data_IF_338559327255
#
_entry.id   IF_338559327255
#
_cell.length_a   1.000
_cell.length_b   1.000
_cell.length_c   1.000
_cell.angle_alpha   90.00
_cell.angle_beta   90.00
_cell.angle_gamma   90.00
#
_symmetry.space_group_name_H-M   'P 1'
#
loop_
_entity.id
_entity.type
_entity.pdbx_description
1 polymer ?
#
# COMPACT_ATOMS: atom_id res chain seq x y z
N UNK A 1 8.30 15.62 -2.29
CA UNK A 1 7.53 16.18 -2.86
C UNK A 1 7.18 16.39 -4.57
N UNK A 2 5.98 15.45 -4.77
CA UNK A 2 6.21 15.04 -6.41
C UNK A 2 4.99 16.66 -7.01
N UNK A 3 5.25 17.44 -7.19
CA UNK A 3 4.58 18.53 -7.99
C UNK A 3 4.17 18.04 -9.14
N UNK A 4 2.97 18.06 -9.87
CA UNK A 4 2.29 17.29 -11.25
C UNK A 4 3.58 18.43 -12.13
N UNK A 5 4.09 17.50 -12.86
CA UNK A 5 4.76 17.78 -13.74
C UNK A 5 4.21 17.86 -14.98
N UNK A 6 4.18 19.04 -15.43
CA UNK A 6 3.24 19.46 -16.98
C UNK A 6 3.66 18.86 -18.20
N UNK A 7 5.05 19.18 -18.09
CA UNK A 7 5.97 18.72 -19.22
C UNK A 7 7.26 18.49 -18.83
N UNK A 8 7.66 17.10 -19.24
CA UNK A 8 8.95 16.57 -19.06
C UNK A 8 9.38 17.08 -21.07
N UNK A 9 11.07 17.83 -20.60
CA UNK A 9 12.16 17.37 -22.12
C UNK A 9 13.29 16.97 -21.37
N UNK A 10 12.90 15.53 -22.37
CA UNK A 10 14.40 14.51 -22.81
C UNK A 10 15.26 14.97 -23.76
N UNK A 11 16.75 14.96 -23.42
CA UNK A 11 17.77 15.71 -24.82
C UNK A 11 18.62 14.35 -24.12
N UNK A 12 18.66 13.63 -25.17
CA UNK A 12 19.80 12.65 -24.90
C UNK A 12 21.02 12.78 -25.63
N UNK A 13 22.15 12.75 -25.16
CA UNK A 13 23.47 13.25 -25.67
C UNK A 13 24.05 11.91 -26.07
N UNK A 14 24.24 11.83 -27.06
CA UNK A 14 25.39 10.37 -27.26
C UNK A 14 26.71 10.70 -28.08
N UNK A 15 27.52 9.59 -28.42
CA UNK A 15 28.08 9.94 -29.95
C UNK A 15 27.91 9.25 -30.79
N UNK A 16 28.00 8.95 -32.19
CA UNK A 16 27.58 8.03 -33.44
C UNK A 16 27.17 6.96 -33.51
N UNK A 17 28.75 6.80 -32.71
CA UNK A 17 28.72 4.96 -32.64
C UNK A 17 28.52 4.10 -31.51
N UNK A 18 27.63 5.24 -31.08
CA UNK A 18 27.50 4.21 -29.49
C UNK A 18 26.16 3.33 -29.60
N UNK A 19 26.70 1.97 -29.20
CA UNK A 19 25.07 0.91 -29.48
C UNK A 19 24.19 0.84 -28.72
N UNK A 20 23.93 1.95 -27.77
CA UNK A 20 22.66 1.98 -26.96
C UNK A 20 22.15 2.92 -26.60
N UNK A 21 22.19 3.82 -27.76
CA UNK A 21 21.59 5.12 -28.35
C UNK A 21 20.21 4.55 -29.03
N UNK A 22 20.22 3.78 -29.63
CA UNK A 22 18.93 2.90 -30.75
C UNK A 22 18.07 2.80 -29.66
N UNK A 23 18.60 1.68 -28.62
CA UNK A 23 17.65 1.27 -27.82
C UNK A 23 17.24 2.37 -26.83
N UNK A 24 18.23 3.27 -26.48
CA UNK A 24 17.65 4.49 -25.15
C UNK A 24 16.57 5.14 -26.27
N UNK A 25 16.78 5.36 -27.44
CA UNK A 25 15.93 6.56 -28.17
C UNK A 25 14.27 5.55 -28.36
N UNK A 26 14.54 4.56 -28.70
CA UNK A 26 13.47 3.34 -28.90
C UNK A 26 12.50 2.78 -27.54
N UNK A 27 13.43 3.13 -26.37
CA UNK A 27 12.71 2.98 -25.17
C UNK A 27 11.53 4.60 -24.66
N UNK A 28 12.47 5.86 -25.18
CA UNK A 28 12.33 6.87 -24.91
C UNK A 28 10.76 7.64 -25.55
N UNK A 29 10.43 7.12 -26.76
CA UNK A 29 9.74 6.66 -27.75
C UNK A 29 8.39 5.98 -26.96
N UNK A 30 8.46 4.87 -27.05
CA UNK A 30 7.69 4.35 -26.17
C UNK A 30 6.75 4.97 -24.93
N UNK A 31 7.93 5.78 -24.29
CA UNK A 31 7.39 6.52 -23.09
C UNK A 31 6.80 7.66 -23.72
N UNK A 32 7.35 8.57 -24.48
CA UNK A 32 6.36 9.58 -25.26
C UNK A 32 4.78 9.20 -25.79
N UNK A 33 4.58 7.56 -26.31
CA UNK A 33 3.06 7.40 -26.74
C UNK A 33 2.71 7.03 -25.19
N UNK A 34 2.77 7.07 -24.25
CA UNK A 34 2.34 7.11 -23.02
C UNK A 34 1.84 8.09 -22.65
N UNK A 35 3.21 9.17 -22.43
CA UNK A 35 2.87 10.61 -22.02
C UNK A 35 1.89 11.94 -22.79
N UNK A 36 1.69 11.08 -24.14
CA UNK A 36 1.31 12.15 -25.08
C UNK A 36 2.02 13.45 -25.80
N UNK A 37 1.30 14.48 -25.31
CA UNK A 37 1.95 15.95 -25.91
C UNK A 37 2.69 16.38 -24.50
N UNK A 38 2.70 15.39 -23.39
CA UNK A 38 3.59 15.83 -22.04
C UNK A 38 5.08 15.55 -22.38
N UNK A 39 5.29 14.58 -22.67
CA UNK A 39 6.64 14.64 -22.89
C UNK A 39 7.41 14.84 -24.83
N UNK A 40 8.51 16.41 -24.50
CA UNK A 40 9.32 16.00 -25.30
C UNK A 40 10.60 15.41 -24.71
N UNK A 41 11.30 14.60 -27.17
CA UNK A 41 12.19 13.79 -27.03
C UNK A 41 13.08 14.28 -27.85
N UNK A 42 14.16 14.87 -27.31
CA UNK A 42 15.45 15.14 -28.30
C UNK A 42 16.47 14.67 -28.31
N UNK A 43 17.27 14.66 -29.28
CA UNK A 43 18.52 13.67 -29.02
C UNK A 43 19.69 14.65 -29.75
N UNK A 44 20.63 14.64 -28.87
CA UNK A 44 22.43 15.47 -29.79
C UNK A 44 23.35 14.21 -29.95
N UNK A 45 23.57 14.15 -30.96
CA UNK A 45 24.54 13.15 -31.35
C UNK A 45 25.76 13.56 -31.76
N UNK A 46 26.63 13.66 -31.34
CA UNK A 46 28.23 13.95 -31.45
C UNK A 46 29.10 13.16 -32.16
N UNK A 47 30.33 13.78 -32.66
CA UNK A 47 31.30 12.92 -33.81
C UNK A 47 32.18 12.42 -32.74
N UNK A 48 32.43 11.79 -31.75
CA UNK A 48 32.86 11.57 -30.63
C UNK A 48 32.77 11.15 -28.95
N UNK A 49 33.32 10.20 -28.66
CA UNK A 49 33.35 10.30 -27.06
C UNK A 49 33.56 11.40 -26.40
N UNK A 50 34.66 11.50 -26.91
CA UNK A 50 35.58 12.76 -25.57
C UNK A 50 34.76 14.14 -25.83
N UNK A 51 33.96 14.46 -26.49
CA UNK A 51 32.78 15.36 -27.18
C UNK A 51 31.29 15.27 -26.47
N UNK A 52 31.26 14.10 -25.97
CA UNK A 52 30.02 14.07 -25.48
C UNK A 52 30.55 13.97 -23.81
N UNK A 53 31.84 13.28 -23.48
CA UNK A 53 32.50 14.33 -21.73
C UNK A 53 32.45 15.70 -21.44
N UNK A 54 32.67 16.26 -22.60
CA UNK A 54 32.91 17.62 -22.75
C UNK A 54 31.98 18.48 -22.55
N UNK A 55 31.00 17.60 -23.01
CA UNK A 55 29.21 18.22 -23.55
C UNK A 55 28.70 17.54 -21.44
N UNK A 56 28.92 16.85 -21.21
CA UNK A 56 28.42 16.24 -20.20
C UNK A 56 29.03 17.29 -18.40
N UNK A 57 30.62 17.31 -18.78
CA UNK A 57 31.12 18.48 -17.87
C UNK A 57 30.60 19.58 -18.11
N UNK A 58 30.39 20.18 -19.01
CA UNK A 58 29.58 21.75 -19.34
C UNK A 58 28.35 21.62 -18.58
N UNK A 59 27.22 20.75 -18.86
CA UNK A 59 25.98 20.46 -18.51
C UNK A 59 25.39 20.40 -17.49
N UNK A 60 27.01 19.42 -16.32
CA UNK A 60 26.86 19.79 -15.17
C UNK A 60 27.55 20.94 -14.17
N UNK A 61 28.03 21.82 -15.11
CA UNK A 61 28.44 22.69 -14.65
C UNK A 61 27.38 23.90 -15.24
N UNK A 62 26.48 23.78 -15.29
CA UNK A 62 24.87 24.89 -15.72
C UNK A 62 24.11 24.42 -14.41
N UNK A 63 23.70 25.48 -14.29
CA UNK A 63 22.58 26.00 -13.38
C UNK A 63 22.45 24.38 -12.37
N UNK A 64 23.60 24.43 -11.71
CA UNK A 64 23.46 23.22 -10.52
C UNK A 64 22.14 21.91 -10.86
N UNK A 65 22.30 21.46 -12.21
CA UNK A 65 21.51 20.10 -11.95
C UNK A 65 21.21 19.11 -10.78
N UNK A 66 20.35 18.51 -10.63
CA UNK A 66 20.32 17.32 -10.06
C UNK A 66 20.95 16.00 -10.80
N UNK A 67 22.51 15.29 -10.49
CA UNK A 67 23.04 14.08 -11.16
C UNK A 67 22.53 13.37 -10.59
N UNK A 68 21.83 12.31 -10.94
CA UNK A 68 20.91 11.23 -10.54
C UNK A 68 22.16 9.88 -10.15
N UNK A 69 23.35 9.94 -10.86
CA UNK A 69 24.34 8.54 -10.79
C UNK A 69 26.10 9.81 -11.11
N UNK A 70 26.32 8.40 -10.46
CA UNK A 70 27.87 9.37 -10.85
C UNK A 70 28.27 8.81 -12.12
N UNK A 71 29.01 10.40 -12.85
CA UNK A 71 29.74 10.46 -14.20
C UNK A 71 30.95 9.63 -14.22
N UNK A 72 31.32 8.46 -15.05
CA UNK A 72 32.27 7.85 -15.45
C UNK A 72 33.09 8.94 -16.13
N UNK A 73 34.09 9.89 -16.10
CA UNK A 73 34.67 10.09 -17.25
C UNK A 73 35.60 9.23 -17.78
N UNK A 74 35.86 10.40 -19.13
CA UNK A 74 36.31 9.25 -20.09
C UNK A 74 36.01 8.26 -20.55
N UNK A 75 34.58 8.16 -20.89
CA UNK A 75 33.83 6.78 -20.75
C UNK A 75 33.35 6.80 -22.40
N UNK A 76 32.60 8.48 -22.50
CA UNK A 76 32.20 8.88 -23.38
C UNK A 76 30.69 8.32 -23.57
N UNK A 77 30.11 7.85 -22.19
CA UNK A 77 29.10 7.58 -22.04
C UNK A 77 27.59 8.13 -21.99
N UNK A 78 26.67 7.44 -23.13
CA UNK A 78 25.58 8.93 -22.86
C UNK A 78 24.77 9.27 -22.01
N UNK A 79 24.47 10.06 -22.03
CA UNK A 79 23.73 10.58 -20.79
C UNK A 79 22.53 11.77 -21.47
N UNK A 80 21.66 11.73 -20.57
CA UNK A 80 20.23 12.21 -20.22
C UNK A 80 19.80 13.62 -19.71
N UNK A 81 19.60 14.56 -20.10
CA UNK A 81 19.19 15.84 -19.50
C UNK A 81 17.86 15.70 -19.67
N UNK A 82 17.01 15.47 -18.28
CA UNK A 82 15.44 15.78 -17.98
C UNK A 82 15.54 17.14 -17.47
N UNK A 83 14.39 18.01 -18.28
CA UNK A 83 13.60 19.01 -17.56
C UNK A 83 12.29 19.06 -17.29
N UNK A 84 12.07 19.18 -15.64
CA UNK A 84 10.61 19.27 -15.53
C UNK A 84 10.12 20.59 -15.14
N UNK A 85 8.88 20.59 -15.93
CA UNK A 85 8.29 22.00 -15.94
C UNK A 85 7.32 21.48 -15.04
N UNK A 86 7.50 22.25 -14.01
CA UNK A 86 6.36 22.25 -12.45
C UNK A 86 5.14 23.04 -12.62
N UNK A 87 3.68 22.17 -12.62
CA UNK A 87 2.51 23.14 -12.16
C UNK A 87 3.13 23.90 -11.48
N UNK A 88 2.66 25.53 -11.33
CA UNK A 88 3.28 26.59 -10.37
C UNK A 88 4.32 26.99 -10.34
N UNK A 89 4.88 28.32 -10.76
CA UNK A 89 6.44 28.74 -10.81
C UNK A 89 6.63 28.91 -9.32
N UNK A 90 6.97 28.34 -8.27
CA UNK A 90 7.09 28.96 -6.72
C UNK A 90 8.66 27.85 -6.57
N UNK A 91 8.94 26.77 -8.05
CA UNK A 91 10.42 26.27 -7.64
C UNK A 91 10.47 26.43 -9.21
N UNK A 92 11.75 27.18 -9.37
CA UNK A 92 11.79 26.80 -10.96
C UNK A 92 12.39 25.26 -11.48
N UNK A 93 11.76 25.29 -13.02
CA UNK A 93 12.27 24.27 -13.21
C UNK A 93 13.48 23.16 -12.81
N UNK A 94 13.53 22.01 -12.96
CA UNK A 94 13.97 20.89 -11.95
C UNK A 94 14.81 20.88 -13.24
N UNK A 95 16.27 20.63 -13.45
CA UNK A 95 17.44 20.06 -14.35
C UNK A 95 17.93 18.72 -14.02
N UNK A 96 17.91 17.30 -14.25
CA UNK A 96 18.14 16.05 -13.97
C UNK A 96 19.32 15.87 -14.91
N UNK A 97 20.44 14.94 -14.50
CA UNK A 97 21.45 14.56 -15.45
C UNK A 97 21.48 13.09 -15.06
N UNK A 98 20.72 11.91 -16.13
CA UNK A 98 21.30 10.78 -15.77
C UNK A 98 22.55 10.08 -16.93
N UNK A 99 23.26 9.22 -16.57
CA UNK A 99 24.30 8.95 -17.06
C UNK A 99 23.96 7.35 -17.24
N UNK A 100 24.52 6.88 -18.12
CA UNK A 100 23.99 5.56 -18.88
C UNK A 100 22.39 5.18 -19.16
N UNK A 101 22.75 4.24 -19.81
CA UNK A 101 21.50 3.78 -20.72
C UNK A 101 20.58 3.20 -19.50
N UNK A 102 21.01 2.16 -18.33
CA UNK A 102 20.63 1.60 -17.14
C UNK A 102 19.90 1.74 -16.35
N UNK A 103 21.02 3.41 -16.05
CA UNK A 103 20.35 4.27 -15.01
C UNK A 103 19.16 5.08 -15.44
N UNK A 104 19.43 5.39 -16.87
CA UNK A 104 17.97 5.83 -17.32
C UNK A 104 16.74 5.01 -17.67
N UNK A 105 16.85 3.95 -17.66
CA UNK A 105 15.72 2.98 -17.71
C UNK A 105 14.99 2.93 -17.09
N UNK A 106 15.52 2.38 -15.53
CA UNK A 106 15.62 2.23 -14.19
C UNK A 106 14.73 3.78 -13.78
N UNK A 107 15.72 5.70 -13.94
CA UNK A 107 14.78 6.01 -13.54
C UNK A 107 13.57 6.58 -14.12
N UNK A 108 13.41 6.21 -15.26
CA UNK A 108 12.35 6.54 -15.94
C UNK A 108 11.18 5.58 -15.73
N UNK A 109 11.36 4.05 -15.27
CA UNK A 109 10.54 3.34 -14.90
C UNK A 109 9.97 3.60 -13.62
N UNK A 110 11.03 4.19 -12.86
CA UNK A 110 10.38 4.03 -11.74
C UNK A 110 9.56 5.77 -11.46
N UNK A 111 10.03 6.53 -12.37
CA UNK A 111 9.20 7.93 -12.83
C UNK A 111 7.06 7.51 -12.94
N UNK A 112 7.93 6.76 -14.38
CA UNK A 112 6.39 5.94 -14.52
C UNK A 112 5.57 5.14 -13.68
N UNK A 113 5.77 4.47 -12.63
CA UNK A 113 5.68 3.35 -11.30
C UNK A 113 5.30 4.47 -10.41
N UNK A 114 5.63 6.04 -9.88
CA UNK A 114 5.55 7.00 -9.33
C UNK A 114 4.73 7.61 -9.78
N UNK A 115 4.29 8.38 -10.99
CA UNK A 115 2.86 8.70 -11.70
C UNK A 115 1.91 8.20 -12.11
N UNK A 116 2.01 6.79 -12.02
CA UNK A 116 1.18 6.09 -12.62
C UNK A 116 0.97 4.07 -12.60
N UNK A 117 1.70 4.20 -11.10
CA UNK A 117 1.90 3.41 -10.13
C UNK A 117 1.18 2.67 -9.14
N UNK A 118 0.05 2.43 -8.92
CA UNK A 118 -0.48 1.69 -7.60
C UNK A 118 0.08 0.93 -6.18
N UNK A 119 1.41 1.55 -6.54
CA UNK A 119 2.20 0.75 -6.17
C UNK A 119 2.50 1.76 -4.51
N UNK A 120 2.15 3.42 -4.62
CA UNK A 120 2.32 3.71 -3.68
C UNK A 120 1.36 3.44 -2.45
N UNK A 121 1.71 2.65 -1.43
CA UNK A 121 1.03 2.47 0.17
C UNK A 121 0.39 3.33 0.44
N UNK A 122 -0.91 3.41 0.54
CA UNK A 122 -1.62 4.24 1.35
C UNK A 122 -1.65 4.65 3.10
N UNK A 123 -0.68 3.73 3.39
CA UNK A 123 -0.02 3.70 4.66
C UNK A 123 -1.22 3.65 5.64
N UNK A 124 -1.83 2.15 5.42
CA UNK A 124 -3.22 1.48 6.13
C UNK A 124 -2.58 0.82 7.87
N UNK A 125 -1.05 0.73 7.66
CA UNK A 125 -0.22 0.11 8.75
C UNK A 125 -0.11 1.53 9.54
N UNK A 126 0.37 2.25 9.22
CA UNK A 126 0.37 3.62 9.87
C UNK A 126 -0.74 3.87 10.60
N UNK A 127 -2.18 4.12 9.72
CA UNK A 127 -3.39 4.46 10.07
C UNK A 127 -3.82 3.52 11.30
N UNK A 128 -3.50 2.12 10.92
CA UNK A 128 -3.66 1.56 12.14
C UNK A 128 -2.95 1.70 13.29
N UNK A 129 -1.75 2.05 13.53
CA UNK A 129 -0.68 2.34 14.36
C UNK A 129 -1.41 3.76 15.05
N UNK A 130 -1.57 4.55 14.23
CA UNK A 130 -2.29 5.58 14.58
C UNK A 130 -3.50 5.24 15.34
N UNK A 131 -4.55 4.59 14.94
CA UNK A 131 -5.94 4.22 15.75
C UNK A 131 -5.84 3.48 16.83
N UNK A 132 -4.65 2.25 16.86
CA UNK A 132 -4.69 2.06 18.07
C UNK A 132 -3.93 2.44 19.34
N UNK A 133 -2.58 3.70 19.11
CA UNK A 133 -2.46 4.68 19.88
C UNK A 133 -3.41 5.60 20.36
N UNK A 134 -4.41 5.77 19.63
CA UNK A 134 -5.47 7.21 19.80
C UNK A 134 -6.53 6.11 20.67
N UNK A 135 -6.70 4.91 20.30
CA UNK A 135 -7.47 4.08 21.61
C UNK A 135 -6.92 3.98 22.90
N UNK A 136 -5.70 3.99 22.82
CA UNK A 136 -4.82 3.45 24.30
C UNK A 136 -5.07 5.25 24.88
N UNK A 137 -4.70 6.28 24.22
CA UNK A 137 -5.04 7.81 24.55
C UNK A 137 -6.58 8.03 25.32
N UNK A 138 -7.25 7.61 24.25
CA UNK A 138 -8.79 7.60 24.57
C UNK A 138 -9.62 6.87 25.84
N UNK A 139 -8.34 6.28 26.63
CA UNK A 139 -8.69 5.51 28.13
C UNK A 139 -8.86 3.76 27.82
N UNK A 140 -8.88 3.63 26.47
CA UNK A 140 -8.56 2.12 26.57
C UNK A 140 -7.39 1.14 27.00
N UNK A 141 -7.70 0.14 28.06
CA UNK A 141 -6.20 -0.49 28.13
C UNK A 141 -5.91 -1.78 27.07
N UNK A 142 -4.62 -1.53 26.98
CA UNK A 142 -4.01 -2.73 26.21
C UNK A 142 -4.66 -3.93 26.11
N UNK A 143 -5.00 -4.47 26.97
CA UNK A 143 -6.03 -5.24 27.30
C UNK A 143 -7.60 -5.70 26.65
N UNK A 144 -7.80 -4.37 25.93
CA UNK A 144 -9.38 -4.28 25.50
C UNK A 144 -9.19 -4.36 23.96
N UNK A 145 -7.82 -3.91 23.74
CA UNK A 145 -7.35 -3.70 22.01
C UNK A 145 -7.11 -5.21 21.57
N UNK A 146 -7.18 -5.62 20.12
CA UNK A 146 -6.08 -6.10 19.29
C UNK A 146 -6.30 -5.69 17.86
N UNK A 147 -4.74 -6.00 17.42
CA UNK A 147 -4.96 -5.77 15.98
C UNK A 147 -4.65 -7.03 15.55
N UNK A 148 -4.87 -7.34 13.99
CA UNK A 148 -4.35 -8.60 13.35
C UNK A 148 -4.18 -8.07 11.85
N UNK A 149 -3.68 -8.73 10.93
CA UNK A 149 -3.63 -8.75 9.60
C UNK A 149 -3.68 -10.61 8.80
N UNK A 150 -5.21 -10.43 8.83
CA UNK A 150 -5.80 -12.25 8.46
C UNK A 150 -5.19 -12.65 7.12
N UNK A 151 -4.86 -11.82 6.53
CA UNK A 151 -4.19 -12.00 5.08
C UNK A 151 -2.81 -11.07 4.99
N UNK A 152 -1.48 -11.46 5.07
CA UNK A 152 -0.53 -10.37 4.27
C UNK A 152 0.47 -11.25 3.64
N UNK A 153 1.39 -10.05 2.97
CA UNK A 153 2.33 -10.57 2.09
C UNK A 153 3.37 -10.22 2.74
N UNK A 154 3.71 -9.73 3.79
CA UNK A 154 4.87 -9.49 4.88
C UNK A 154 5.26 -10.26 5.74
N UNK A 155 5.51 -11.47 5.91
CA UNK A 155 6.72 -11.82 7.36
C UNK A 155 7.57 -11.40 8.47
N UNK A 156 7.91 -10.15 8.28
CA UNK A 156 8.96 -9.28 9.09
C UNK A 156 7.64 -8.28 9.68
N UNK A 157 7.76 -8.42 10.92
CA UNK A 157 7.14 -7.70 11.93
C UNK A 157 6.97 -5.96 10.85
N UNK A 158 5.88 -5.15 11.08
CA UNK A 158 5.85 -4.16 10.55
C UNK A 158 5.87 -3.83 11.89
N UNK A 159 5.73 -1.41 12.11
CA UNK A 159 6.16 -0.69 12.93
C UNK A 159 4.32 -0.88 13.92
N UNK A 160 3.17 -1.42 13.81
CA UNK A 160 2.19 -1.36 14.12
C UNK A 160 2.12 -2.80 15.40
N UNK A 161 3.06 -3.94 14.95
CA UNK A 161 3.06 -5.08 15.56
C UNK A 161 4.05 -4.49 17.00
N UNK A 162 5.11 -3.86 16.16
CA UNK A 162 6.00 -4.16 17.25
C UNK A 162 5.84 -2.86 18.17
N UNK A 163 4.94 -1.91 17.53
CA UNK A 163 3.98 -0.89 18.85
C UNK A 163 3.30 -1.61 19.43
N UNK A 164 1.88 -2.68 19.23
CA UNK A 164 1.31 -3.04 20.13
C UNK A 164 2.30 -4.44 20.71
N UNK A 165 3.03 -5.07 20.40
CA UNK A 165 3.87 -5.76 21.40
C UNK A 165 4.45 -5.13 22.23
N UNK A 166 4.67 -3.73 22.11
CA UNK A 166 5.57 -3.19 23.20
C UNK A 166 4.14 -2.90 24.29
N UNK A 167 3.34 -2.05 23.69
CA UNK A 167 2.06 -1.56 24.74
C UNK A 167 1.84 -2.74 25.12
N UNK A 168 1.75 -3.86 25.22
CA UNK A 168 1.15 -5.23 25.56
C UNK A 168 -0.38 -5.77 24.97
N UNK A 169 -0.67 -5.34 23.57
CA UNK A 169 -1.98 -5.18 23.05
C UNK A 169 -1.73 -6.70 22.03
N UNK A 170 -2.80 -7.12 22.07
CA UNK A 170 -2.82 -8.32 21.50
C UNK A 170 -2.25 -8.32 19.73
N UNK A 171 -1.64 -9.30 19.54
CA UNK A 171 -1.56 -9.07 18.14
C UNK A 171 -0.77 -10.08 17.43
N UNK A 172 -1.67 -10.57 16.22
CA UNK A 172 -1.54 -11.16 15.14
C UNK A 172 -1.10 -10.59 13.01
N UNK A 173 0.17 -10.46 13.19
CA UNK A 173 0.85 -9.70 12.47
C UNK A 173 1.22 -10.38 11.24
N UNK A 174 1.10 -11.95 11.33
CA UNK A 174 1.62 -12.67 10.40
C UNK A 174 0.07 -13.68 10.55
N UNK A 175 -1.02 -13.19 10.12
CA UNK A 175 -2.30 -14.18 10.03
C UNK A 175 -2.23 -15.65 8.79
N UNK A 176 -3.35 -16.35 9.54
CA UNK A 176 -3.63 -17.32 8.41
C UNK A 176 -3.09 -17.62 6.85
N UNK A 177 -3.63 -16.14 6.01
CA UNK A 177 -3.62 -16.20 4.88
C UNK A 177 -1.82 -15.60 4.78
N UNK A 178 -1.21 -16.43 4.47
CA UNK A 178 0.12 -15.71 3.71
C UNK A 178 0.42 -15.88 2.38
N UNK A 179 0.51 -14.75 1.48
CA UNK A 179 0.57 -14.84 -0.14
C UNK A 179 2.14 -14.63 0.22
N UNK A 180 2.91 -16.01 0.08
CA UNK A 180 4.26 -15.94 -0.15
C UNK A 180 4.48 -16.40 -2.00
N UNK A 181 5.65 -16.18 -2.71
CA UNK A 181 5.80 -16.65 -3.60
C UNK A 181 5.53 -17.46 -4.60
N UNK A 182 4.67 -17.50 -5.06
CA UNK A 182 4.32 -18.87 -5.64
C UNK A 182 2.74 -19.32 -5.52
N UNK A 183 2.41 -19.06 -4.46
CA UNK A 183 1.18 -19.13 -3.43
C UNK A 183 -0.27 -19.03 -4.61
N UNK A 184 -0.43 -18.04 -5.39
CA UNK A 184 -1.31 -17.75 -6.37
C UNK A 184 -1.46 -19.09 -7.55
N UNK A 185 -0.47 -19.35 -7.85
CA UNK A 185 -0.07 -20.71 -8.73
C UNK A 185 -0.18 -21.85 -8.40
N UNK A 186 0.21 -22.19 -6.83
CA UNK A 186 -0.29 -23.63 -6.66
C UNK A 186 -1.55 -23.55 -5.87
N UNK A 187 -2.10 -22.25 -6.06
CA UNK A 187 -3.88 -21.96 -5.53
C UNK A 187 -4.07 -23.08 -6.74
N UNK A 188 -4.28 -21.91 -7.75
CA UNK A 188 -4.85 -22.17 -9.06
C UNK A 188 -4.54 -23.73 -9.42
N UNK A 189 -3.45 -24.85 -9.04
CA UNK A 189 -3.97 -26.25 -8.91
C UNK A 189 -4.35 -26.94 -8.33
N UNK A 190 -5.17 -26.54 -6.90
CA UNK A 190 -5.52 -27.25 -5.99
C UNK A 190 -4.68 -27.57 -5.33
N UNK A 191 -3.15 -26.90 -4.90
CA UNK A 191 -1.77 -27.73 -3.94
C UNK A 191 -2.56 -26.87 -2.94
N UNK A 192 -2.89 -25.87 -2.51
CA UNK A 192 -3.32 -25.26 -1.42
C UNK A 192 -4.78 -25.55 -0.67
N UNK A 193 -4.76 -24.67 0.81
CA UNK A 193 -6.08 -24.77 1.18
C UNK A 193 -7.37 -24.31 0.26
N UNK A 194 -8.72 -24.49 -0.20
CA UNK A 194 -9.81 -24.02 -0.89
C UNK A 194 -9.44 -22.80 -0.28
N UNK A 195 -10.57 -21.80 -0.94
CA UNK A 195 -11.00 -20.20 -0.82
C UNK A 195 -12.56 -20.26 0.65
N UNK A 196 -12.75 -21.06 0.82
CA UNK A 196 -13.50 -21.70 1.88
C UNK A 196 -12.98 -22.01 3.18
N UNK A 197 -12.00 -22.35 2.27
CA UNK A 197 -10.76 -23.26 4.26
C UNK A 197 -10.00 -21.78 4.72
N UNK A 198 -9.53 -20.82 3.79
CA UNK A 198 -9.03 -19.61 3.89
C UNK A 198 -9.80 -18.73 4.98
N UNK A 199 -11.18 -18.52 3.87
CA UNK A 199 -12.03 -17.40 4.84
C UNK A 199 -12.62 -17.82 6.04
N UNK A 200 -12.33 -19.03 6.60
CA UNK A 200 -12.69 -20.03 7.68
C UNK A 200 -11.64 -19.93 8.58
N UNK A 201 -10.38 -19.98 8.08
CA UNK A 201 -8.95 -19.79 8.82
C UNK A 201 -9.27 -18.28 9.14
N UNK A 202 -9.23 -17.36 8.16
CA UNK A 202 -8.87 -16.40 8.40
C UNK A 202 -9.95 -15.61 9.59
N UNK A 203 -11.74 -16.15 9.55
CA UNK A 203 -12.46 -15.64 10.58
C UNK A 203 -12.31 -16.17 11.88
N UNK A 204 -11.57 -17.58 11.92
CA UNK A 204 -11.43 -18.19 13.32
C UNK A 204 -10.23 -17.58 14.27
N UNK A 205 -9.13 -16.77 13.10
CA UNK A 205 -8.22 -16.36 14.06
C UNK A 205 -8.19 -14.99 14.24
N UNK A 206 -9.31 -14.04 13.87
CA UNK A 206 -9.97 -12.81 14.40
C UNK A 206 -10.79 -12.90 15.47
N UNK A 207 -11.31 -14.00 15.43
CA UNK A 207 -12.65 -14.64 16.50
C UNK A 207 -12.22 -14.86 17.89
N UNK A 208 -10.50 -15.62 17.66
CA UNK A 208 -9.34 -15.72 18.61
C UNK A 208 -8.87 -14.78 19.26
N UNK A 209 -7.89 -14.04 18.12
CA UNK A 209 -7.52 -12.65 18.58
C UNK A 209 -8.39 -11.77 19.70
N UNK A 210 -10.16 -11.68 18.88
CA UNK A 210 -10.77 -10.62 19.44
C UNK A 210 -11.60 -11.10 21.03
N UNK A 211 -11.12 -12.32 21.30
CA UNK A 211 -12.25 -12.74 22.35
C UNK A 211 -11.54 -11.83 23.37
N UNK A 212 -12.37 -11.47 24.35
CA UNK A 212 -12.38 -10.55 25.37
C UNK A 212 -12.12 -9.24 25.17
N UNK A 213 -12.31 -8.86 24.00
CA UNK A 213 -11.69 -7.68 23.77
C UNK A 213 -13.07 -6.23 23.52
N UNK A 214 -12.76 -5.32 23.41
CA UNK A 214 -14.07 -4.48 22.95
C UNK A 214 -13.53 -3.71 21.54
N UNK A 215 -12.66 -3.64 21.13
CA UNK A 215 -12.11 -3.12 20.19
C UNK A 215 -10.90 -3.94 19.00
N UNK A 216 -11.24 -4.42 18.25
CA UNK A 216 -10.22 -5.40 16.95
C UNK A 216 -10.07 -4.69 16.04
N UNK A 217 -8.59 -3.91 15.83
CA UNK A 217 -8.22 -3.33 14.02
C UNK A 217 -8.02 -5.15 13.19
N UNK A 218 -8.60 -4.81 12.50
CA UNK A 218 -8.39 -5.75 11.36
C UNK A 218 -7.76 -5.23 10.20
N UNK A 219 -6.32 -5.08 10.19
CA UNK A 219 -5.91 -4.38 8.94
C UNK A 219 -5.80 -5.44 7.40
N UNK A 220 -5.78 -4.82 6.99
CA UNK A 220 -5.80 -5.34 5.25
C UNK A 220 -4.58 -5.29 4.38
N UNK A 221 -4.37 -5.87 3.58
CA UNK A 221 -3.08 -6.36 2.62
C UNK A 221 -3.51 -5.71 1.28
N UNK A 222 -2.65 -4.74 0.72
CA UNK A 222 -2.79 -3.83 -0.61
C UNK A 222 -3.95 -3.21 -0.48
N UNK A 223 -4.09 -3.19 -2.21
CA UNK A 223 -5.57 -2.83 -2.24
C UNK A 223 -7.09 -3.44 -1.74
N UNK A 224 -7.74 -3.28 -2.50
CA UNK A 224 -8.96 -4.24 -1.90
C UNK A 224 -9.52 -5.31 -2.40
N UNK A 225 -9.14 -5.29 -3.86
CA UNK A 225 -9.07 -6.42 -4.69
C UNK A 225 -7.83 -7.24 -4.39
N UNK A 226 -6.90 -7.21 -3.59
CA UNK A 226 -5.22 -8.28 -3.34
C UNK A 226 -6.15 -9.66 -2.59
N UNK A 227 -6.21 -10.75 -3.21
CA UNK A 227 -6.16 -12.34 -3.02
C UNK A 227 -7.60 -12.61 -4.10
N UNK A 228 -8.28 -11.69 -5.11
CA UNK A 228 -9.06 -12.34 -6.01
C UNK A 228 -8.60 -13.86 -6.52
N UNK A 229 -8.23 -13.67 -6.97
CA UNK A 229 -7.43 -15.07 -7.59
C UNK A 229 -7.91 -16.40 -6.36
N UNK A 230 -7.77 -15.93 -5.47
CA UNK A 230 -7.82 -17.31 -4.09
C UNK A 230 -9.19 -16.68 -3.69
N UNK A 231 -10.00 -15.83 -4.31
CA UNK A 231 -11.29 -15.96 -3.82
C UNK A 231 -11.45 -15.63 -2.11
N UNK A 232 -10.20 -14.96 -1.62
CA UNK A 232 -9.96 -14.44 -0.50
C UNK A 232 -9.48 -13.07 -0.45
N UNK A 233 -10.16 -12.23 -1.18
CA UNK A 233 -9.69 -10.67 -1.26
C UNK A 233 -10.29 -9.87 0.35
N UNK A 234 -9.76 -8.65 0.19
CA UNK A 234 -10.04 -7.61 1.34
C UNK A 234 -11.59 -7.51 2.05
N UNK A 235 -12.22 -8.02 0.63
CA UNK A 235 -13.60 -7.73 0.77
C UNK A 235 -14.36 -9.22 1.42
N UNK A 236 -13.92 -10.18 0.29
CA UNK A 236 -13.97 -11.65 1.32
C UNK A 236 -13.58 -11.64 2.61
N UNK A 237 -13.01 -11.44 3.17
CA UNK A 237 -12.33 -11.32 4.42
C UNK A 237 -13.17 -10.80 5.30
N UNK A 238 -13.28 -9.07 5.36
CA UNK A 238 -14.33 -8.13 5.76
C UNK A 238 -15.60 -9.25 6.10
N UNK A 239 -16.40 -9.28 4.86
CA UNK A 239 -17.75 -10.42 4.89
C UNK A 239 -17.29 -11.47 5.51
N UNK A 240 -16.22 -12.32 5.85
CA UNK A 240 -16.06 -13.59 6.43
C UNK A 240 -16.12 -13.38 8.20
N UNK A 241 -15.66 -11.92 8.29
CA UNK A 241 -15.56 -11.67 10.11
C UNK A 241 -16.68 -10.25 10.02
N UNK A 242 -17.63 -9.98 9.23
CA UNK A 242 -18.85 -9.74 9.61
C UNK A 242 -18.45 -7.80 10.03
N UNK A 243 -16.90 -7.52 9.32
CA UNK A 243 -16.86 -6.10 9.92
C UNK A 243 -16.95 -5.12 8.75
N UNK A 244 -17.79 -3.94 9.44
CA UNK A 244 -17.58 -2.81 8.21
C UNK A 244 -16.03 -2.60 8.30
N UNK A 245 -15.62 -1.57 7.17
CA UNK A 245 -14.81 -1.24 6.24
C UNK A 245 -14.67 0.59 6.22
N UNK A 246 -13.41 1.46 6.87
CA UNK A 246 -12.66 2.76 6.72
C UNK A 246 -11.76 2.18 5.54
N UNK A 247 -12.19 2.89 4.47
CA UNK A 247 -10.83 3.13 3.22
C UNK A 247 -9.81 4.10 3.69
N UNK A 248 -8.36 3.57 3.65
CA UNK A 248 -7.42 4.85 3.61
C UNK A 248 -7.33 5.22 2.03
N UNK A 249 -7.96 6.38 2.08
CA UNK A 249 -7.15 7.12 0.29
C UNK A 249 -6.03 7.94 0.42
N UNK A 250 -5.75 7.94 -0.51
CA UNK A 250 -4.35 8.82 -0.73
C UNK A 250 -4.59 10.53 -0.81
N UNK A 251 -3.59 10.63 -1.41
CA UNK A 251 -3.30 12.39 -1.54
C UNK A 251 -4.02 13.07 -2.60
N UNK A 252 -4.53 14.16 -2.67
CA UNK A 252 -4.97 15.16 -3.86
C UNK A 252 -6.52 14.64 -4.19
N UNK A 253 -6.77 15.88 -4.30
CA UNK A 253 -8.87 15.63 -4.41
C UNK A 253 -9.10 14.36 -5.54
N UNK A 254 -8.93 14.56 -6.80
CA UNK A 254 -9.16 13.44 -7.70
C UNK A 254 -8.82 12.22 -7.35
N UNK A 255 -7.63 11.74 -6.79
CA UNK A 255 -7.52 10.58 -6.40
C UNK A 255 -7.92 10.00 -5.24
N UNK A 256 -7.95 11.30 -3.95
CA UNK A 256 -8.72 10.73 -3.25
C UNK A 256 -10.54 9.97 -3.41
N UNK A 257 -11.04 10.65 -4.31
CA UNK A 257 -12.50 10.56 -4.46
C UNK A 257 -12.39 9.58 -5.60
N UNK A 258 -11.66 9.18 -6.50
CA UNK A 258 -11.95 8.47 -7.77
C UNK A 258 -11.77 7.25 -6.79
N UNK A 259 -10.28 7.39 -6.03
CA UNK A 259 -10.15 5.37 -5.58
C UNK A 259 -10.98 5.16 -4.42
N UNK A 260 -11.14 6.45 -3.57
CA UNK A 260 -12.71 6.24 -2.40
C UNK A 260 -13.92 5.33 -3.33
N UNK A 261 -14.23 5.83 -4.65
CA UNK A 261 -15.43 5.25 -4.82
C UNK A 261 -15.19 4.30 -5.50
N UNK A 262 -14.12 3.97 -6.37
CA UNK A 262 -13.80 2.58 -6.79
C UNK A 262 -13.67 1.71 -5.82
N UNK A 263 -13.10 1.95 -4.55
CA UNK A 263 -12.73 0.60 -3.17
C UNK A 263 -14.07 0.40 -2.92
N UNK A 264 -14.76 1.73 -2.35
CA UNK A 264 -16.27 1.53 -1.64
C UNK A 264 -17.06 0.38 -3.05
N UNK A 265 -17.04 0.90 -3.59
CA UNK A 265 -18.32 0.52 -4.95
C UNK A 265 -17.65 -1.65 -4.81
N UNK A 266 -16.40 -1.87 -4.54
CA UNK A 266 -15.85 -3.03 -4.71
C UNK A 266 -16.29 -3.61 -3.19
N UNK A 267 -16.26 -3.48 -2.64
CA UNK A 267 -16.49 -3.67 -1.04
C UNK A 267 -18.58 -3.91 -0.80
N UNK A 268 -18.92 -3.05 -1.22
CA UNK A 268 -20.36 -3.28 -1.37
C UNK A 268 -21.24 -4.06 -2.08
N UNK A 269 -20.15 -4.44 -3.56
CA UNK A 269 -20.46 -5.49 -4.52
C UNK A 269 -20.56 -6.65 -3.76
N UNK A 270 -19.91 -6.73 -2.52
CA UNK A 270 -19.67 -8.17 -1.77
C UNK A 270 -20.45 -7.60 -0.64
N UNK A 271 -21.07 -6.55 -0.43
CA UNK A 271 -22.55 -6.30 0.60
C UNK A 271 -21.78 -6.02 1.94
N UNK A 272 -19.83 -5.69 1.86
CA UNK A 272 -19.76 -5.25 2.71
C UNK A 272 -20.00 -3.89 3.33
N UNK A 273 -19.95 -3.68 4.54
CA UNK A 273 -21.02 -1.67 5.04
C UNK A 273 -19.03 -0.92 4.79
N UNK A 274 -19.41 -0.34 4.14
CA UNK A 274 -18.18 0.67 3.89
C UNK A 274 -18.71 2.15 5.10
N UNK A 275 -17.74 2.44 5.87
CA UNK A 275 -18.40 3.71 6.82
C UNK A 275 -18.05 4.76 6.14
N UNK A 276 -16.80 5.20 5.69
CA UNK A 276 -15.73 6.32 5.37
C UNK A 276 -14.53 6.19 5.08
N UNK A 277 -14.03 7.19 4.97
CA UNK A 277 -12.70 7.43 4.59
C UNK A 277 -11.98 8.07 5.47
N UNK A 278 -10.52 7.46 5.63
CA UNK A 278 -9.33 8.59 6.38
C UNK A 278 -8.56 8.63 5.26
N UNK A 279 -8.27 10.49 4.60
CA UNK A 279 -7.19 10.38 4.25
C UNK A 279 -5.94 10.74 4.12
N UNK A 280 -4.93 10.19 3.88
CA UNK A 280 -3.44 10.19 4.00
C UNK A 280 -2.17 10.85 3.04
N UNK A 281 -1.49 11.18 3.90
CA UNK A 281 -0.22 11.70 3.06
C UNK A 281 -0.58 12.91 2.34
N UNK A 282 -1.59 13.94 2.89
CA UNK A 282 -1.63 15.15 2.60
C UNK A 282 -0.60 16.00 2.82
N UNK A 283 0.17 17.07 1.78
CA UNK A 283 0.82 17.89 1.89
C UNK A 283 0.57 18.64 2.73
N UNK A 284 1.80 19.11 3.71
CA UNK A 284 0.99 20.56 4.28
C UNK A 284 1.20 21.74 3.46
N UNK A 285 1.18 22.03 2.01
CA UNK A 285 1.43 23.11 1.42
C UNK A 285 1.17 23.09 0.30
N UNK A 286 0.51 23.83 -1.52
CA UNK A 286 0.45 23.91 -1.97
C UNK A 286 -1.11 24.10 -2.54
N UNK A 287 -1.45 23.84 -3.61
CA UNK A 287 -2.68 23.48 -3.88
C UNK A 287 -3.45 22.34 -4.01
N UNK A 288 -2.99 21.61 -4.02
CA UNK A 288 -3.54 20.12 -2.86
C UNK A 288 -2.75 20.05 -1.58
N UNK A 289 -2.64 21.03 -0.78
CA UNK A 289 -2.54 20.95 0.86
C UNK A 289 -3.66 20.46 1.22
N UNK A 290 -3.18 19.86 2.57
CA UNK A 290 -3.79 19.12 3.40
C UNK A 290 -5.65 19.81 3.69
N UNK A 291 -5.39 21.29 3.87
CA UNK A 291 -6.46 22.55 3.77
C UNK A 291 -7.48 22.14 2.54
N UNK A 292 -6.76 22.78 1.89
CA UNK A 292 -7.82 22.02 0.63
C UNK A 292 -7.94 21.51 0.34
N UNK A 293 -7.41 19.93 -0.02
CA UNK A 293 -8.04 18.59 -0.21
C UNK A 293 -9.06 18.30 1.21
N UNK A 294 -9.10 18.76 2.21
CA UNK A 294 -9.72 18.81 3.29
C UNK A 294 -11.34 19.44 2.59
N UNK A 295 -11.12 21.05 2.39
CA UNK A 295 -12.39 21.56 1.80
C UNK A 295 -13.10 20.76 1.02
N UNK A 296 -12.44 20.29 -0.28
CA UNK A 296 -12.71 19.61 -1.14
C UNK A 296 -13.46 18.52 -1.23
N UNK A 297 -12.71 17.72 -0.89
CA UNK A 297 -13.00 16.25 -0.58
C UNK A 297 -14.68 15.93 0.60
N UNK A 298 -14.31 17.06 1.79
CA UNK A 298 -15.58 16.89 2.63
C UNK A 298 -16.69 17.51 1.59
N UNK A 299 -16.20 18.46 0.65
CA UNK A 299 -18.28 18.80 0.15
C UNK A 299 -18.32 18.49 -0.72
N UNK A 300 -17.29 17.54 -1.26
CA UNK A 300 -17.88 15.77 -2.31
C UNK A 300 -18.59 14.96 -1.39
N UNK A 301 -18.22 14.57 -0.10
CA UNK A 301 -18.78 13.27 0.30
C UNK A 301 -20.10 13.87 1.01
N UNK A 302 -20.25 15.18 1.49
CA UNK A 302 -21.41 15.68 2.09
C UNK A 302 -22.66 15.59 0.83
N UNK A 303 -22.00 16.24 -0.57
CA UNK A 303 -23.03 16.40 -1.53
C UNK A 303 -23.36 15.14 -2.42
N UNK A 304 -22.40 14.04 -2.59
CA UNK A 304 -22.63 13.33 -3.32
C UNK A 304 -22.56 11.49 -2.89
N UNK A 305 -21.76 11.80 -1.65
CA UNK A 305 -21.86 10.29 -0.35
C UNK A 305 -22.23 10.49 0.75
N UNK A 306 -23.59 10.96 0.99
CA UNK A 306 -23.87 11.57 2.69
C UNK A 306 -24.05 9.88 3.67
N UNK A 307 -24.21 9.45 2.81
CA UNK A 307 -24.20 7.98 4.19
C UNK A 307 -22.71 7.66 4.57
N UNK A 308 -21.96 8.32 4.19
CA UNK A 308 -20.12 8.25 4.21
C UNK A 308 -19.68 8.96 4.90
N UNK A 309 -18.50 8.37 5.82
CA UNK A 309 -18.30 9.64 6.77
C UNK A 309 -16.32 10.15 6.18
N UNK A 310 -16.29 11.14 6.17
CA UNK A 310 -14.88 11.62 6.50
C UNK A 310 -14.63 11.56 7.75
N UNK A 311 -13.57 10.69 8.49
CA UNK A 311 -13.52 10.33 9.89
C UNK A 311 -12.00 11.78 9.75
N UNK A 312 -10.84 12.17 8.74
CA UNK A 312 -9.81 12.76 9.38
C UNK A 312 -9.20 12.82 7.68
N UNK A 313 -8.11 13.49 7.71
CA UNK A 313 -6.90 14.21 7.10
C UNK A 313 -5.63 13.83 7.64
N UNK A 314 -5.12 13.27 7.31
CA UNK A 314 -3.54 13.14 7.93
C UNK A 314 -2.50 13.80 6.87
N UNK A 315 -1.40 14.36 7.50
CA UNK A 315 -0.28 14.99 6.78
C UNK A 315 0.56 13.91 6.36
N UNK A 316 1.77 14.65 5.05
CA UNK A 316 2.80 13.54 4.55
C UNK A 316 3.73 13.82 6.35
N UNK A 317 4.11 12.79 6.85
CA UNK A 317 5.05 12.66 8.05
C UNK A 317 6.10 12.39 7.29
N UNK A 318 6.87 13.30 7.27
CA UNK A 318 8.52 12.94 6.75
C UNK A 318 9.51 13.57 7.77
N UNK A 319 10.44 12.50 8.43
CA UNK A 319 11.30 12.83 9.33
C UNK A 319 12.38 12.49 8.61
N UNK A 320 12.98 13.79 8.44
CA UNK A 320 14.24 14.38 7.75
C UNK A 320 15.26 13.67 7.44
N UNK A 321 13.92 12.60 6.22
CA UNK A 321 14.89 11.61 4.69
C UNK A 321 14.25 10.71 4.74
N UNK A 322 13.22 10.13 6.10
CA UNK A 322 12.89 8.95 5.95
C UNK A 322 11.47 9.09 6.46
N UNK A 323 10.56 8.38 5.49
CA UNK A 323 9.33 7.99 5.26
C UNK A 323 8.90 7.19 6.03
N UNK A 324 7.97 6.83 6.96
CA UNK A 324 7.65 5.93 7.32
C UNK A 324 8.15 4.15 6.60
N UNK A 325 7.21 4.46 5.27
CA UNK A 325 7.62 3.41 4.15
C UNK A 325 9.10 3.53 3.78
N UNK A 326 10.23 3.83 4.21
CA UNK A 326 11.88 3.97 3.96
C UNK A 326 12.35 3.05 4.99
N UNK A 327 11.76 3.32 6.35
CA UNK A 327 12.15 1.94 7.79
C UNK A 327 10.75 0.76 7.39
N UNK A 328 9.84 0.61 6.13
CA UNK A 328 9.36 -0.49 6.37
C UNK A 328 10.22 -1.44 4.82
N UNK A 329 10.69 -0.58 3.83
CA UNK A 329 11.18 -0.39 3.01
C UNK A 329 12.56 -0.76 3.02
N UNK A 330 13.41 -0.61 3.36
CA UNK A 330 15.06 -1.03 4.29
C UNK A 330 15.04 -2.39 4.89
N UNK A 331 13.76 -2.64 5.40
CA UNK A 331 13.55 -4.25 5.77
C UNK A 331 13.57 -5.27 4.94
N UNK A 332 12.95 -4.94 3.53
CA UNK A 332 12.21 -5.64 2.49
C UNK A 332 13.61 -5.90 1.75
N UNK A 333 14.55 -4.85 1.62
CA UNK A 333 15.71 -4.91 0.50
C UNK A 333 16.98 -5.54 1.29
N UNK A 334 17.54 -5.83 2.41
CA UNK A 334 18.55 -6.29 3.12
C UNK A 334 18.61 -7.62 3.06
N UNK A 335 19.57 -8.07 2.39
CA UNK A 335 19.96 -9.62 2.48
C UNK A 335 21.31 -10.00 3.79
N UNK A 336 21.73 -8.99 4.38
CA UNK A 336 22.58 -9.14 5.23
C UNK A 336 21.67 -8.45 7.06
N UNK A 337 21.06 -8.30 7.68
CA UNK A 337 20.81 -7.44 8.49
C UNK A 337 19.92 -8.64 10.09
N UNK A 338 20.92 -8.07 10.89
CA UNK A 338 20.48 -8.38 12.19
C UNK A 338 18.98 -9.19 12.67
N UNK A 339 18.61 -9.93 13.24
CA UNK A 339 17.38 -10.52 13.73
C UNK A 339 15.65 -9.52 13.96
N UNK A 340 15.34 -9.29 12.84
CA UNK A 340 14.17 -8.34 13.23
C UNK A 340 13.94 -8.39 14.42
N UNK A 341 13.97 -6.63 15.35
CA UNK A 341 13.81 -6.89 16.48
C UNK A 341 12.29 -6.98 16.64
N UNK A 342 11.78 -7.48 17.83
CA UNK A 342 10.57 -7.78 17.92
C UNK A 342 9.54 -6.74 18.71
N UNK A 343 10.79 -6.00 19.43
CA UNK A 343 10.02 -4.48 20.11
C UNK A 343 10.76 -3.35 19.03
N UNK A 344 10.01 -1.98 19.35
CA UNK A 344 10.42 -1.24 18.69
C UNK A 344 11.66 -0.51 19.28
N UNK A 345 12.73 0.38 18.07
CA UNK A 345 13.64 1.07 18.97
C UNK A 345 13.40 2.58 19.11
N UNK A 346 14.02 2.97 19.65
CA UNK A 346 13.99 4.16 20.35
C UNK A 346 13.70 5.21 18.98
N UNK A 347 13.98 5.10 17.77
CA UNK A 347 13.73 5.67 16.96
C UNK A 347 12.56 5.73 16.33
N UNK A 348 12.33 3.93 16.02
CA UNK A 348 10.56 4.22 15.34
C UNK A 348 9.46 4.23 16.70
N UNK A 349 9.77 4.07 17.59
CA UNK A 349 8.75 5.01 19.31
C UNK A 349 8.97 6.44 19.34
N UNK A 350 10.04 7.02 18.79
CA UNK A 350 9.45 8.57 18.55
C UNK A 350 8.80 8.68 17.45
N UNK A 351 9.00 7.53 16.08
CA UNK A 351 7.93 7.90 14.98
C UNK A 351 6.56 7.37 15.33
N UNK A 352 6.34 6.10 16.32
CA UNK A 352 5.24 5.93 16.13
C UNK A 352 4.14 6.70 17.79
N UNK A 353 4.65 7.66 18.03
CA UNK A 353 4.23 8.55 18.70
C UNK A 353 3.92 9.85 18.24
N UNK A 354 4.88 10.19 17.46
CA UNK A 354 4.30 11.42 15.94
C UNK A 354 2.91 11.11 15.31
N UNK A 355 3.08 9.58 14.43
CA UNK A 355 2.28 9.16 14.12
C UNK A 355 0.90 9.33 15.29
N UNK A 356 0.77 8.72 16.50
CA UNK A 356 -0.36 8.45 17.16
C UNK A 356 -0.33 10.39 18.07
N UNK A 357 0.28 11.36 17.95
CA UNK A 357 -0.21 12.56 18.37
C UNK A 357 -0.81 13.11 16.83
N UNK A 358 -0.71 13.13 15.64
CA UNK A 358 -0.75 13.29 14.66
C UNK A 358 -2.28 12.58 14.50
N UNK A 359 -2.67 11.53 14.40
CA UNK A 359 -3.74 10.90 14.25
C UNK A 359 -4.74 11.24 15.45
N UNK A 360 -4.57 11.80 16.43
CA UNK A 360 -5.33 11.96 17.68
C UNK A 360 -5.55 13.50 17.14
N UNK A 361 -4.98 14.06 16.90
CA UNK A 361 -5.42 15.65 16.50
C UNK A 361 -6.45 15.54 15.33
N UNK A 362 -6.22 14.80 14.30
CA UNK A 362 -6.48 14.42 12.69
C UNK A 362 -7.78 14.54 12.43
N UNK A 363 -7.99 12.94 13.36
CA UNK A 363 -9.16 12.34 13.02
C UNK A 363 -10.38 12.33 14.25
N UNK A 364 -11.64 12.16 13.60
CA UNK A 364 -12.74 11.99 14.67
C UNK A 364 -12.75 10.44 15.01
N UNK A 365 -11.99 10.38 16.00
CA UNK A 365 -12.16 8.76 16.70
C UNK A 365 -13.54 8.81 17.18
N UNK A 366 -14.24 9.40 17.97
CA UNK A 366 -15.64 9.50 18.73
C UNK A 366 -16.83 8.80 17.48
N UNK A 367 -16.50 9.14 16.57
CA UNK A 367 -17.33 9.27 14.98
C UNK A 367 -17.18 7.86 14.51
N UNK A 368 -15.84 7.63 14.16
CA UNK A 368 -15.43 6.05 14.17
C UNK A 368 -16.07 5.06 14.77
N UNK A 369 -15.63 5.46 16.24
CA UNK A 369 -16.32 4.28 17.20
C UNK A 369 -17.78 4.05 17.16
N UNK A 370 -18.67 5.02 16.90
CA UNK A 370 -19.84 5.18 17.15
C UNK A 370 -20.36 4.79 15.82
N UNK A 371 -20.06 4.68 14.78
CA UNK A 371 -19.90 4.27 13.16
C UNK A 371 -19.96 2.85 13.24
N UNK A 372 -18.71 2.00 13.72
CA UNK A 372 -18.16 0.60 13.83
C UNK A 372 -19.23 0.25 14.78
N UNK A 373 -19.66 0.80 15.97
CA UNK A 373 -20.61 0.21 17.11
C UNK A 373 -21.83 0.17 16.54
N UNK A 374 -22.50 0.87 15.44
CA UNK A 374 -24.22 1.17 15.05
C UNK A 374 -24.09 -0.18 14.12
N UNK A 375 -23.45 -0.62 13.36
CA UNK A 375 -22.73 -1.67 12.61
C UNK A 375 -22.84 -2.99 13.17
N UNK A 376 -22.31 -3.44 14.32
CA UNK A 376 -22.47 -4.34 14.70
C UNK A 376 -24.09 -4.74 15.72
N UNK A 377 -24.83 -3.75 16.08
CA UNK A 377 -25.67 -3.79 16.41
C UNK A 377 -26.92 -4.28 15.40
N UNK A 378 -26.52 -3.50 13.92
CA UNK A 378 -27.64 -4.29 13.28
C UNK A 378 -27.35 -5.21 12.58
N UNK A 379 -26.23 -6.22 12.41
CA UNK A 379 -25.96 -7.41 12.02
C UNK A 379 -26.57 -8.35 12.89
N UNK A 380 -27.08 -8.10 14.45
CA UNK A 380 -27.51 -8.90 15.33
C UNK A 380 -28.78 -8.98 15.57
N UNK A 381 -29.72 -8.25 14.90
CA UNK A 381 -31.16 -8.50 14.57
C UNK A 381 -31.12 -9.72 13.22
N UNK A 382 -31.74 -10.54 13.70
CA UNK A 382 -32.14 -12.03 13.09
C UNK A 382 -33.08 -11.68 11.81
N UNK A 383 -32.82 -12.16 10.46
CA UNK A 383 -33.82 -12.29 9.65
C UNK A 383 -35.06 -12.89 10.38
N UNK A 384 -36.09 -12.07 10.29
CA UNK A 384 -37.39 -12.83 10.61
C UNK A 384 -37.45 -13.73 9.38
N UNK A 385 -37.79 -15.08 9.31
CA UNK A 385 -38.31 -16.30 9.05
C UNK A 385 -39.44 -15.88 8.28
N UNK A 386 -39.27 -15.76 6.70
CA UNK A 386 -40.63 -15.46 5.28
C UNK A 386 -40.88 -16.77 5.22
N UNK A 387 -42.39 -17.52 5.34
CA UNK A 387 -43.00 -18.72 5.37
C UNK A 387 -41.90 -19.78 3.77
N UNK A 388 -41.44 -20.78 4.26
CA UNK A 388 -41.24 -21.79 2.86
C UNK A 388 -42.66 -22.63 2.32
N UNK A 389 -42.92 -22.27 1.15
CA UNK A 389 -43.89 -22.88 0.76
C UNK A 389 -43.48 -23.40 -0.23
N UNK A 390 -43.75 -25.00 0.01
CA UNK A 390 -42.99 -26.84 -0.42
C UNK A 390 -43.88 -26.53 -2.00
N UNK A 391 -42.97 -27.26 -2.81
CA UNK A 391 -43.11 -27.45 -4.11
C UNK A 391 -41.67 -28.43 -4.58
N UNK A 392 -41.29 -29.16 -5.07
CA UNK A 392 -42.19 -30.43 -5.59
C UNK A 392 -41.47 -31.29 -6.20
N UNK A 393 -40.41 -31.90 -6.18
CA UNK A 393 -39.53 -33.07 -6.90
C UNK A 393 -39.46 -32.71 -8.60
N UNK A 394 -38.11 -33.16 -8.67
CA UNK A 394 -37.99 -33.96 -10.17
C UNK A 394 -36.58 -34.00 -9.85
N UNK A 395 -36.28 -35.70 -10.32
CA UNK A 395 -35.44 -36.55 -9.97
C UNK A 395 -33.98 -36.37 -11.60
N UNK A 396 -33.23 -36.75 -11.98
CA UNK A 396 -32.41 -37.07 -12.83
C UNK A 396 -31.08 -37.82 -12.45
N UNK A 397 -30.67 -39.22 -12.35
CA UNK A 397 -29.33 -39.40 -11.96
C UNK A 397 -28.51 -40.22 -13.48
N UNK A 398 -27.40 -39.45 -13.52
CA UNK A 398 -26.49 -40.59 -14.52
C UNK A 398 -25.44 -40.99 -13.79
N UNK A 399 -25.26 -41.80 -13.22
CA UNK A 399 -23.99 -42.64 -12.71
C UNK A 399 -22.75 -43.20 -13.90
N UNK A 400 -21.43 -43.00 -13.86
CA UNK A 400 -20.39 -43.73 -14.06
C UNK A 400 -19.11 -42.83 -13.85
N UNK A 401 -17.97 -43.49 -13.40
CA UNK A 401 -17.28 -44.94 -12.96
C UNK A 401 -15.73 -44.14 -12.72
N UNK A 402 -14.62 -44.67 -11.97
CA UNK A 402 -13.60 -44.46 -11.43
C UNK A 402 -12.53 -45.19 -12.57
N UNK A 403 -11.35 -44.97 -12.07
CA UNK A 403 -10.25 -45.49 -11.23
C UNK A 403 -9.41 -44.72 -10.60
N UNK A 404 -9.37 -45.17 -9.37
CA UNK A 404 -8.05 -44.53 -8.34
C UNK A 404 -6.55 -44.66 -8.62
N UNK A 405 -6.07 -43.62 -8.52
CA UNK A 405 -5.00 -43.46 -8.03
C UNK A 405 -4.29 -42.69 -6.69
N UNK A 406 -2.97 -43.48 -6.55
CA UNK A 406 -2.28 -43.48 -5.45
C UNK A 406 -1.76 -42.53 -4.64
N UNK A 407 -2.51 -43.08 -3.22
CA UNK A 407 -2.22 -41.65 -1.97
C UNK A 407 -0.69 -41.71 -1.78
N UNK A 408 -0.33 -40.37 -1.71
CA UNK A 408 1.30 -40.16 -1.58
C UNK A 408 0.79 -39.64 -0.05
N UNK A 409 2.19 -39.70 0.74
CA UNK A 409 2.34 -39.60 2.01
C UNK A 409 2.49 -37.98 2.01
N UNK A 410 2.01 -37.01 2.73
CA UNK A 410 1.79 -35.78 2.85
C UNK A 410 3.34 -35.78 3.94
N UNK A 411 4.24 -35.18 3.66
CA UNK A 411 4.85 -34.50 4.99
C UNK A 411 4.62 -33.28 5.34
N UNK A 412 3.90 -33.40 6.61
CA UNK A 412 3.25 -32.05 7.44
C UNK A 412 4.90 -31.42 7.90
N UNK A 413 4.91 -30.35 7.54
CA UNK A 413 5.85 -29.72 8.10
C UNK A 413 4.88 -28.89 9.55
N UNK A 414 5.09 -29.87 10.93
CA UNK A 414 4.45 -29.17 12.35
C UNK A 414 5.42 -27.66 12.21
N UNK A 415 4.78 -26.84 12.09
CA UNK A 415 5.68 -25.32 12.54
C UNK A 415 4.88 -24.99 14.22
N UNK A 416 5.23 -25.56 15.01
CA UNK A 416 5.34 -25.10 16.70
C UNK A 416 5.37 -23.91 16.88
N UNK A 417 4.53 -23.06 17.15
CA UNK A 417 3.83 -21.87 17.97
C UNK A 417 4.42 -22.23 18.80
N UNK A 418 5.87 -21.21 19.60
CA UNK A 418 6.16 -21.41 21.17
C UNK A 418 5.07 -20.37 22.04
N UNK A 419 4.57 -21.33 22.89
CA UNK A 419 4.15 -20.86 23.85
C UNK A 419 4.11 -21.46 25.08
N UNK A 420 4.84 -20.17 25.77
CA UNK A 420 5.15 -20.10 27.36
C UNK A 420 5.93 -18.81 27.58
N UNK A 421 5.10 -18.06 28.08
CA UNK A 421 4.92 -16.57 28.87
C UNK A 421 6.01 -17.22 29.95
N UNK A 422 7.21 -17.05 30.34
CA UNK A 422 8.01 -17.04 31.45
C UNK A 422 7.62 -15.42 31.98
N UNK A 423 7.16 -15.44 32.96
CA UNK A 423 7.11 -13.93 34.13
C UNK A 423 8.24 -13.68 34.56
N UNK A 424 9.08 -12.79 34.14
CA UNK A 424 10.01 -12.57 35.07
C UNK A 424 9.36 -11.63 35.75
N UNK A 425 9.06 -11.73 36.94
CA UNK A 425 9.25 -11.05 38.12
C UNK A 425 10.29 -10.04 38.52
N UNK A 426 10.06 -8.67 38.48
CA UNK A 426 11.12 -7.28 39.44
C UNK A 426 12.33 -6.99 38.44
#
# INVERSE_FOLDING_TARGET
MTEAVSHVRCVVFAHRDDRELTEVLGFLRGFSALYGSGLALDSDVRSSAAEVDELATQELSKHQPVQVNEHQEATGELFTRISLELQHGSKGNQELIVFGKTALMQWMKQQLLESRGDRAQVGKSTVCLGLVGALLRSGYSAGEIAYIKPATQCEKPQLVAKFCRQQGITVCDVGPILFYKGFTREFLKGETDTSAELLAKAKEKVDEVGRGKKVVIVDGVGYPAVGSICGVSNAHVAKAVQAPVVLVGKKGVGDAVDSFNLNATFFESHGVKVLGGIFNRLPSDGFYSLEHCRESVTAYFDKFQPEKCVYGFLPELSDGGHTALIVEKANDEGENALEPGVFLTAAEDELATKIVDVFVQSINLTNLLADAGANQSSSTKEPKKEPTTTNGAAKSEVASGKPKAKAKVKKVRNFVIPTTFETMAI
#
